data_IF_186628219326
#
_entry.id   IF_186628219326
#
_cell.length_a   1.000
_cell.length_b   1.000
_cell.length_c   1.000
_cell.angle_alpha   90.00
_cell.angle_beta   90.00
_cell.angle_gamma   90.00
#
_symmetry.space_group_name_H-M   'P 1'
#
loop_
_entity.id
_entity.type
_entity.pdbx_description
1 polymer ?
#
# COMPACT_ATOMS: atom_id res chain seq x y z
N UNK A 1 13.02 24.65 8.35
CA UNK A 1 14.02 24.05 8.74
C UNK A 1 15.55 23.87 7.27
N UNK A 2 16.07 24.09 7.77
CA UNK A 2 16.76 24.55 6.66
C UNK A 2 17.22 23.45 5.77
N UNK A 3 17.58 21.88 6.24
CA UNK A 3 17.85 20.97 6.07
C UNK A 3 16.66 20.82 5.13
N UNK A 4 15.64 20.25 5.60
CA UNK A 4 14.30 19.88 4.47
C UNK A 4 14.54 20.80 3.13
N UNK A 5 14.50 22.16 3.45
CA UNK A 5 14.67 23.01 2.21
C UNK A 5 15.40 22.74 1.31
N UNK A 6 16.60 22.46 1.87
CA UNK A 6 17.83 21.84 0.76
C UNK A 6 17.37 21.37 0.14
N UNK A 7 17.20 19.82 0.96
CA UNK A 7 16.73 18.61 0.11
C UNK A 7 15.88 18.55 -0.58
N UNK A 8 14.55 19.17 -0.01
CA UNK A 8 13.56 18.83 -1.06
C UNK A 8 14.05 19.43 -2.58
N UNK A 9 14.52 20.89 -2.47
CA UNK A 9 15.16 21.74 -4.08
C UNK A 9 16.07 20.62 -4.95
N UNK A 10 17.00 19.65 -4.04
CA UNK A 10 17.95 18.77 -4.99
C UNK A 10 17.30 17.95 -5.13
N UNK A 11 16.71 17.64 -4.17
CA UNK A 11 15.58 15.78 -4.54
C UNK A 11 14.68 16.28 -5.26
N UNK A 12 14.08 17.07 -5.88
CA UNK A 12 12.45 17.52 -6.90
C UNK A 12 13.76 17.89 -8.12
N UNK A 13 14.98 18.77 -8.05
CA UNK A 13 15.63 18.89 -9.23
C UNK A 13 15.87 17.53 -9.63
N UNK A 14 16.56 16.38 -9.23
CA UNK A 14 17.10 15.09 -9.43
C UNK A 14 16.14 14.31 -9.78
N UNK A 15 14.44 13.80 -9.48
CA UNK A 15 13.29 13.37 -9.88
C UNK A 15 13.28 13.92 -11.03
N UNK A 16 13.10 15.37 -10.82
CA UNK A 16 12.83 15.35 -13.01
C UNK A 16 13.84 15.15 -13.65
N UNK A 17 15.01 15.64 -13.71
CA UNK A 17 16.63 14.73 -14.24
C UNK A 17 15.74 13.16 -14.78
N UNK A 18 15.38 12.54 -13.76
CA UNK A 18 15.52 11.25 -13.97
C UNK A 18 14.18 10.92 -14.90
N UNK A 19 12.76 11.37 -14.62
CA UNK A 19 11.85 11.30 -15.01
C UNK A 19 12.16 11.80 -16.64
N UNK A 20 12.98 12.33 -16.96
CA UNK A 20 13.45 12.66 -18.19
C UNK A 20 14.23 11.16 -19.12
N UNK A 21 14.19 10.38 -18.06
CA UNK A 21 15.47 9.28 -18.04
C UNK A 21 16.90 9.45 -18.40
N UNK A 22 17.12 10.69 -18.14
CA UNK A 22 18.71 11.20 -17.25
C UNK A 22 19.54 10.16 -16.63
N UNK A 23 20.15 9.42 -16.91
CA UNK A 23 21.51 8.51 -15.93
C UNK A 23 21.48 9.57 -15.09
N UNK A 24 21.29 9.17 -13.51
CA UNK A 24 22.08 9.94 -12.44
C UNK A 24 24.04 9.41 -12.54
N UNK A 25 24.46 10.41 -12.13
CA UNK A 25 25.90 10.51 -12.26
C UNK A 25 26.42 9.80 -10.40
N UNK A 26 27.66 9.09 -10.78
CA UNK A 26 27.83 8.79 -9.12
C UNK A 26 28.12 9.89 -7.72
N UNK A 27 28.02 10.75 -8.07
CA UNK A 27 28.59 12.23 -7.29
C UNK A 27 26.52 12.33 -6.72
N UNK A 28 25.86 12.23 -7.32
CA UNK A 28 24.58 12.03 -7.59
C UNK A 28 23.80 11.73 -6.69
N UNK A 29 23.68 9.98 -6.82
CA UNK A 29 24.09 8.95 -5.89
C UNK A 29 24.35 9.26 -4.58
N UNK A 30 25.81 9.65 -4.60
CA UNK A 30 26.25 9.88 -3.20
C UNK A 30 25.44 10.77 -2.47
N UNK A 31 24.65 11.70 -3.29
CA UNK A 31 24.44 13.17 -2.36
C UNK A 31 22.89 12.52 -1.60
N UNK A 32 22.31 11.98 -2.49
CA UNK A 32 21.00 11.16 -2.45
C UNK A 32 21.22 10.52 -1.41
N UNK A 33 21.68 9.55 -1.16
CA UNK A 33 22.42 8.67 0.32
C UNK A 33 22.47 9.21 1.53
N UNK A 34 23.24 10.04 1.22
CA UNK A 34 23.47 11.19 2.25
C UNK A 34 22.41 11.77 2.97
N UNK A 35 21.64 12.61 1.88
CA UNK A 35 19.97 12.88 2.29
C UNK A 35 19.10 12.08 2.64
N UNK A 36 19.09 10.87 2.21
CA UNK A 36 18.10 10.07 2.81
C UNK A 36 19.25 9.51 4.19
N UNK A 37 20.32 9.28 4.69
CA UNK A 37 20.71 8.68 6.13
C UNK A 37 20.43 9.85 7.00
N UNK A 38 20.75 11.41 6.38
CA UNK A 38 20.23 12.65 7.25
C UNK A 38 18.72 12.47 7.70
N UNK A 39 17.73 11.83 7.02
CA UNK A 39 16.47 12.20 7.00
C UNK A 39 16.32 10.89 8.01
N UNK A 40 17.14 9.80 8.23
CA UNK A 40 16.02 8.80 8.90
C UNK A 40 17.18 8.85 10.07
N UNK A 41 18.22 9.66 10.47
CA UNK A 41 19.16 10.06 11.70
C UNK A 41 18.13 11.54 12.38
N UNK A 42 18.12 12.29 11.57
CA UNK A 42 16.83 13.54 12.32
C UNK A 42 15.49 13.19 12.87
N UNK A 43 14.82 11.87 12.17
CA UNK A 43 13.32 11.36 11.59
C UNK A 43 12.96 10.64 12.91
N UNK A 44 14.23 9.39 12.91
CA UNK A 44 13.82 8.09 13.86
C UNK A 44 13.20 8.17 15.07
N UNK A 45 13.94 9.61 15.87
CA UNK A 45 13.31 9.89 17.42
C UNK A 45 12.05 10.70 17.24
N UNK A 46 11.53 10.74 16.11
CA UNK A 46 10.25 12.27 16.08
C UNK A 46 9.01 11.33 16.12
N UNK A 47 8.81 10.15 17.07
CA UNK A 47 7.73 9.00 16.01
C UNK A 47 6.45 10.15 16.65
N UNK A 48 5.33 10.43 16.03
CA UNK A 48 4.31 11.30 16.19
C UNK A 48 4.09 12.73 16.26
N UNK A 49 5.06 13.13 16.40
CA UNK A 49 5.38 14.48 16.39
C UNK A 49 5.46 15.46 15.55
N UNK A 50 5.27 15.25 14.09
CA UNK A 50 5.44 16.32 13.06
C UNK A 50 3.55 16.51 12.24
N UNK A 51 2.88 17.77 13.01
CA UNK A 51 1.85 18.18 12.34
C UNK A 51 1.66 18.95 11.12
N UNK A 52 0.19 18.15 10.56
CA UNK A 52 0.07 18.51 9.07
C UNK A 52 0.31 20.01 8.72
N UNK A 53 0.72 20.96 9.59
CA UNK A 53 1.35 22.19 9.36
C UNK A 53 3.03 22.00 9.09
N UNK A 54 3.29 21.25 9.42
CA UNK A 54 5.51 20.88 9.54
C UNK A 54 4.92 20.65 7.51
N UNK A 55 4.23 19.67 6.98
CA UNK A 55 3.86 19.31 5.57
C UNK A 55 3.60 20.29 4.39
N UNK A 56 4.28 21.00 5.03
CA UNK A 56 3.93 22.25 3.50
C UNK A 56 4.79 21.59 2.69
N UNK A 57 5.05 22.88 1.33
CA UNK A 57 5.41 22.59 -0.11
C UNK A 57 6.58 21.62 0.07
N UNK A 58 7.85 21.53 0.78
CA UNK A 58 9.09 21.66 0.29
C UNK A 58 9.20 20.35 1.12
N UNK A 59 8.60 19.72 2.85
CA UNK A 59 8.69 18.10 3.26
C UNK A 59 7.92 17.45 2.26
N UNK A 60 6.69 17.95 1.75
CA UNK A 60 5.59 17.25 0.62
C UNK A 60 6.56 16.50 -0.56
N UNK A 61 7.46 17.98 -1.28
CA UNK A 61 8.15 17.59 -2.32
C UNK A 61 9.03 16.34 -2.15
N UNK A 62 9.67 16.39 -0.63
CA UNK A 62 10.87 15.65 -0.70
C UNK A 62 10.04 14.33 -0.72
N UNK A 63 8.91 14.16 -0.01
CA UNK A 63 8.17 12.90 0.45
C UNK A 63 8.19 12.36 -0.68
N UNK A 64 7.34 13.36 -2.04
CA UNK A 64 7.09 12.57 -3.59
C UNK A 64 8.84 12.08 -4.13
N UNK A 65 9.76 13.26 -3.57
CA UNK A 65 10.79 12.46 -4.20
C UNK A 65 11.54 11.22 -4.25
N UNK A 66 11.35 10.85 -2.40
CA UNK A 66 11.42 9.74 -2.42
C UNK A 66 10.52 8.54 -2.92
N UNK A 67 9.54 8.49 -2.93
CA UNK A 67 8.53 7.92 -3.72
C UNK A 67 8.86 7.39 -5.68
N UNK A 68 9.35 8.87 -5.93
CA UNK A 68 9.73 8.31 -7.06
C UNK A 68 11.14 7.24 -7.36
N UNK A 69 12.17 7.53 -6.09
CA UNK A 69 13.25 6.95 -5.91
C UNK A 69 13.26 5.73 -6.02
N UNK A 70 11.96 5.21 -4.95
CA UNK A 70 11.64 3.97 -4.81
C UNK A 70 10.70 3.00 -6.07
N UNK A 71 10.63 3.60 -7.21
CA UNK A 71 10.03 3.27 -8.81
C UNK A 71 11.26 2.84 -9.53
N UNK A 72 12.33 3.56 -9.33
CA UNK A 72 13.34 3.48 -10.47
C UNK A 72 13.46 1.85 -10.48
N UNK A 73 14.50 1.49 -11.82
CA UNK A 73 14.05 0.72 -12.01
C UNK A 73 15.13 -0.40 -11.54
N UNK A 74 14.96 -1.79 -11.06
CA UNK A 74 15.59 -2.43 -10.39
C UNK A 74 16.39 -3.66 -11.33
N UNK A 75 17.85 -3.63 -12.16
CA UNK A 75 18.41 -4.48 -12.53
C UNK A 75 18.77 -5.73 -12.27
N UNK A 76 19.28 -5.67 -10.44
CA UNK A 76 19.87 -6.68 -10.03
C UNK A 76 19.20 -7.46 -8.69
N UNK A 77 19.48 -8.51 -8.33
CA UNK A 77 18.28 -9.12 -7.49
C UNK A 77 18.38 -8.18 -6.43
N UNK A 78 19.32 -8.12 -5.78
CA UNK A 78 19.32 -7.07 -4.53
C UNK A 78 18.55 -5.64 -4.94
N UNK A 79 17.67 -5.23 -4.11
CA UNK A 79 17.03 -3.56 -4.06
C UNK A 79 18.35 -2.53 -3.96
N UNK A 80 18.59 -1.92 -4.88
CA UNK A 80 19.43 -0.64 -5.14
C UNK A 80 19.55 -0.09 -3.30
N UNK A 81 20.49 0.54 -2.87
CA UNK A 81 20.91 0.99 -1.67
C UNK A 81 20.02 2.28 -1.36
N UNK A 82 19.87 2.96 -2.45
CA UNK A 82 18.79 4.38 -2.68
C UNK A 82 17.42 3.94 -2.84
N UNK A 83 17.46 3.13 -3.36
CA UNK A 83 15.77 2.42 -3.34
C UNK A 83 15.65 1.96 -1.74
N UNK A 84 16.45 1.30 -1.48
CA UNK A 84 16.27 0.96 0.07
C UNK A 84 15.63 1.85 1.26
N UNK A 85 17.25 2.36 1.35
CA UNK A 85 17.04 3.92 1.70
C UNK A 85 15.52 5.00 1.65
N UNK A 86 15.06 5.35 0.69
CA UNK A 86 14.38 5.64 0.22
C UNK A 86 12.92 4.97 1.03
N UNK A 87 13.03 3.98 1.23
CA UNK A 87 11.84 3.08 1.34
C UNK A 87 11.72 3.29 2.99
N UNK A 88 13.50 3.66 3.64
CA UNK A 88 12.92 3.30 4.73
C UNK A 88 12.60 4.81 5.63
N UNK A 89 13.57 5.44 4.57
CA UNK A 89 12.83 7.25 4.88
C UNK A 89 11.30 7.20 4.32
N UNK A 90 10.70 6.70 4.19
CA UNK A 90 9.10 6.80 3.68
C UNK A 90 8.51 6.61 4.79
N UNK A 91 9.13 5.52 5.78
CA UNK A 91 8.54 4.81 6.55
C UNK A 91 9.06 5.26 7.93
N UNK A 92 9.91 6.00 7.89
CA UNK A 92 10.14 6.53 8.96
C UNK A 92 9.40 8.10 8.91
N UNK A 93 9.30 8.97 7.78
CA UNK A 93 8.64 10.02 8.16
C UNK A 93 7.13 9.51 8.27
N UNK A 94 6.52 8.85 7.39
CA UNK A 94 5.30 8.35 8.20
C UNK A 94 5.32 8.45 9.61
N UNK A 95 6.40 7.39 9.99
CA UNK A 95 6.42 7.30 11.63
C UNK A 95 6.15 8.59 12.55
N UNK A 96 6.91 9.51 12.02
CA UNK A 96 7.27 10.71 12.45
C UNK A 96 6.03 12.02 12.77
N UNK A 97 5.17 11.28 11.93
CA UNK A 97 3.96 12.15 11.81
C UNK A 97 3.12 12.07 12.77
N UNK A 98 2.30 13.01 12.87
CA UNK A 98 1.19 12.72 13.72
C UNK A 98 0.23 11.91 13.33
N UNK A 99 -1.00 11.52 13.45
CA UNK A 99 -1.71 10.85 13.23
C UNK A 99 -2.87 11.13 12.13
N UNK A 100 -2.98 12.76 11.89
CA UNK A 100 -3.94 13.59 11.42
C UNK A 100 -3.13 13.84 9.97
N UNK A 101 -1.54 13.96 10.32
CA UNK A 101 -0.91 14.25 9.18
C UNK A 101 -0.54 13.11 8.47
N UNK A 102 -0.40 12.08 8.99
CA UNK A 102 -0.25 10.89 8.44
C UNK A 102 -1.36 10.34 7.54
N UNK A 103 -2.93 10.17 7.93
CA UNK A 103 -3.53 10.00 7.51
C UNK A 103 -3.33 10.88 5.76
N UNK A 104 -3.25 12.53 5.48
CA UNK A 104 -3.10 13.48 4.77
C UNK A 104 -2.11 12.94 3.91
N UNK A 105 -0.86 12.52 4.54
CA UNK A 105 0.08 11.37 3.47
C UNK A 105 0.18 10.15 3.21
N UNK A 106 -0.74 9.37 3.59
CA UNK A 106 -1.75 8.37 2.98
C UNK A 106 -2.33 8.35 1.73
N UNK A 107 -3.14 9.84 1.75
CA UNK A 107 -3.56 9.81 0.67
C UNK A 107 -2.95 10.74 -0.25
N UNK A 108 -2.33 11.27 -0.34
CA UNK A 108 -0.89 11.95 -1.19
C UNK A 108 -0.38 10.95 -1.60
N UNK A 109 -0.32 9.84 -0.84
CA UNK A 109 0.90 8.32 -1.41
C UNK A 109 0.20 7.69 -2.46
N UNK A 110 -1.58 7.17 -1.87
CA UNK A 110 -2.36 6.79 -3.13
C UNK A 110 -2.58 7.75 -4.10
N UNK A 111 -3.03 8.45 -3.84
CA UNK A 111 -2.65 9.51 -5.73
C UNK A 111 -1.67 9.84 -6.35
N UNK A 112 -0.20 9.82 -5.89
CA UNK A 112 0.57 10.05 -6.63
C UNK A 112 1.17 8.33 -7.50
N UNK A 113 0.55 7.09 -6.32
CA UNK A 113 0.66 5.94 -7.16
C UNK A 113 -0.28 5.54 -7.91
N UNK A 114 -1.56 6.21 -8.59
CA UNK A 114 -2.20 5.99 -9.57
C UNK A 114 -1.69 6.19 -11.00
N UNK A 115 -1.19 7.69 -10.95
CA UNK A 115 -0.34 8.49 -11.96
C UNK A 115 0.86 7.44 -12.38
N UNK A 116 1.72 7.09 -11.50
CA UNK A 116 2.91 6.01 -11.68
C UNK A 116 2.61 4.86 -10.74
N UNK A 117 2.17 4.09 -11.70
CA UNK A 117 1.85 2.74 -11.05
C UNK A 117 3.31 2.11 -10.60
N UNK A 118 3.43 1.45 -9.59
CA UNK A 118 4.70 0.52 -9.16
C UNK A 118 3.31 -0.71 -7.85
N UNK A 119 3.51 -1.59 -8.55
CA UNK A 119 2.60 -2.74 -8.04
C UNK A 119 3.27 -3.00 -6.62
N UNK A 120 4.59 -3.01 -6.12
CA UNK A 120 5.34 -3.33 -5.02
C UNK A 120 5.74 -2.21 -3.99
N UNK A 121 5.44 -1.12 -4.43
CA UNK A 121 5.38 0.43 -3.32
C UNK A 121 3.91 0.36 -3.45
N UNK A 122 3.56 -0.03 -3.92
CA UNK A 122 1.60 -0.02 -3.60
C UNK A 122 1.17 -1.29 -2.40
N UNK A 123 1.81 -1.91 -2.17
CA UNK A 123 2.08 -3.02 -1.86
C UNK A 123 2.39 -3.09 -0.50
N UNK A 124 3.48 -2.33 -0.53
CA UNK A 124 4.20 -1.72 0.92
C UNK A 124 3.26 -1.08 1.41
N UNK A 125 2.96 -0.05 0.50
CA UNK A 125 1.74 1.37 0.80
C UNK A 125 0.58 0.68 1.51
N UNK A 126 0.03 0.06 1.40
CA UNK A 126 -1.48 -1.14 2.05
C UNK A 126 -1.01 -1.61 3.29
N UNK A 127 0.83 -2.27 3.32
CA UNK A 127 0.65 -2.89 4.28
C UNK A 127 1.13 -1.61 5.29
N UNK A 128 1.77 -0.86 5.28
CA UNK A 128 1.84 0.45 6.05
C UNK A 128 0.56 1.30 6.96
N UNK A 129 0.03 1.29 5.52
CA UNK A 129 -1.75 1.79 6.19
C UNK A 129 -2.04 0.90 6.74
N UNK A 130 -2.42 -0.68 6.83
CA UNK A 130 -2.83 -1.65 7.65
C UNK A 130 -1.92 -1.64 8.86
N UNK A 131 -0.58 -1.54 9.31
CA UNK A 131 0.10 -1.02 10.29
C UNK A 131 -0.74 0.18 11.19
N UNK A 132 -0.73 1.09 10.95
CA UNK A 132 -1.21 2.57 10.81
C UNK A 132 -2.59 2.18 11.43
N UNK A 133 -3.33 1.78 10.51
CA UNK A 133 -5.02 1.52 11.37
C UNK A 133 -4.50 0.37 12.01
N UNK A 134 -4.28 -0.41 12.90
CA UNK A 134 -4.12 -1.15 13.54
C UNK A 134 -3.66 -0.65 14.89
N UNK A 135 -2.48 -0.40 14.83
CA UNK A 135 -1.84 0.58 16.12
C UNK A 135 -2.62 1.56 16.62
N UNK A 136 -3.56 2.49 15.78
CA UNK A 136 -4.10 3.84 16.32
C UNK A 136 -5.92 3.23 16.78
N UNK A 137 -5.95 1.78 15.97
CA UNK A 137 -7.56 1.24 16.53
C UNK A 137 -7.09 0.64 18.12
N UNK A 138 -5.56 0.01 17.74
CA UNK A 138 -5.25 -0.66 19.62
C UNK A 138 -5.18 1.12 20.25
N UNK A 139 -4.22 1.74 20.16
CA UNK A 139 -4.37 3.28 21.14
C UNK A 139 -5.55 4.21 21.54
N UNK A 140 -6.86 3.73 20.83
CA UNK A 140 -8.17 3.98 20.65
C UNK A 140 -8.48 2.78 21.94
N UNK A 141 -8.76 1.62 21.67
CA UNK A 141 -9.20 0.68 22.43
C UNK A 141 -8.42 0.53 24.25
N UNK A 142 -7.07 1.10 23.95
CA UNK A 142 -6.64 1.27 25.34
C UNK A 142 -6.68 2.56 25.82
N UNK A 143 -6.77 3.68 25.47
CA UNK A 143 -7.05 5.13 25.97
C UNK A 143 -8.01 6.10 25.60
N UNK A 144 -8.87 4.81 24.84
CA UNK A 144 -9.86 5.64 24.47
C UNK A 144 -9.98 6.94 23.03
N UNK A 145 -10.75 7.25 22.67
CA UNK A 145 -10.90 8.18 21.11
C UNK A 145 -10.86 8.92 21.64
N UNK A 146 -11.34 10.14 23.00
CA UNK A 146 -11.24 11.11 23.30
C UNK A 146 -9.50 11.63 24.02
N UNK A 147 -9.28 10.52 24.57
CA UNK A 147 -7.43 11.25 24.76
C UNK A 147 -6.54 11.14 23.25
N UNK A 148 -6.93 9.95 22.53
CA UNK A 148 -6.24 10.40 21.09
C UNK A 148 -6.76 11.46 20.38
N UNK A 149 -7.82 12.23 20.39
CA UNK A 149 -7.87 13.34 20.11
C UNK A 149 -7.00 14.42 20.37
N UNK A 150 -7.79 14.74 22.03
CA UNK A 150 -6.87 15.67 23.10
C UNK A 150 -5.23 15.26 22.33
N UNK A 151 -4.70 14.14 22.30
CA UNK A 151 -2.73 14.32 21.98
C UNK A 151 -2.92 14.96 21.07
N UNK A 152 -3.57 15.23 19.72
CA UNK A 152 -3.50 15.43 18.49
C UNK A 152 -3.68 16.67 18.54
N UNK A 153 -4.60 17.39 19.05
CA UNK A 153 -4.94 18.77 19.60
C UNK A 153 -3.60 19.19 20.07
N UNK A 154 -3.18 18.42 21.12
CA UNK A 154 -1.94 19.05 21.99
C UNK A 154 -0.53 19.26 20.91
N UNK A 155 -0.36 18.65 19.45
CA UNK A 155 0.37 18.85 18.48
C UNK A 155 -0.15 19.76 17.57
N UNK A 156 -1.32 20.67 18.00
CA UNK A 156 -1.86 21.81 17.05
C UNK A 156 -2.24 21.02 15.75
N UNK A 157 -3.45 19.94 15.59
CA UNK A 157 -3.81 19.36 14.68
C UNK A 157 -5.66 20.41 15.39
N UNK A 158 -5.44 20.88 14.01
CA UNK A 158 -7.36 21.54 14.52
C UNK A 158 -8.32 20.67 13.92
N UNK A 159 -8.19 19.82 13.06
CA UNK A 159 -9.09 18.82 12.05
C UNK A 159 -8.50 17.70 12.57
N UNK A 160 -8.64 17.38 13.92
CA UNK A 160 -8.18 15.48 13.75
C UNK A 160 -9.19 14.57 13.03
N UNK A 161 -8.27 13.77 12.55
CA UNK A 161 -8.41 12.69 11.53
C UNK A 161 -8.01 11.49 11.95
N UNK A 162 -8.50 10.47 12.44
CA UNK A 162 -8.01 9.49 12.31
C UNK A 162 -7.91 8.43 11.69
N UNK A 163 -7.29 7.48 11.30
CA UNK A 163 -7.51 6.05 10.32
C UNK A 163 -8.79 5.61 10.44
N UNK A 164 -9.34 5.74 11.48
CA UNK A 164 -10.54 4.29 11.27
C UNK A 164 -11.95 5.61 10.97
N UNK A 165 -11.80 6.63 10.69
CA UNK A 165 -12.88 7.87 10.33
C UNK A 165 -13.33 7.41 8.94
N UNK A 166 -14.64 7.72 8.59
CA UNK A 166 -15.47 6.86 7.61
C UNK A 166 -14.90 7.91 6.06
N UNK A 167 -15.04 9.17 6.90
CA UNK A 167 -14.49 10.69 5.59
C UNK A 167 -12.84 10.39 5.07
N UNK A 168 -12.22 9.26 6.11
CA UNK A 168 -10.75 9.20 5.33
C UNK A 168 -10.85 7.89 4.63
N UNK A 169 -11.24 6.66 5.59
CA UNK A 169 -11.36 5.49 5.05
C UNK A 169 -11.88 4.42 4.36
N UNK A 170 -13.25 5.44 3.68
CA UNK A 170 -13.53 5.01 2.97
C UNK A 170 -13.71 5.20 1.55
N UNK A 171 -12.76 6.50 1.11
CA UNK A 171 -12.25 6.97 -0.45
C UNK A 171 -11.25 6.13 -0.39
N UNK A 172 -10.07 5.66 0.49
CA UNK A 172 -8.96 5.49 0.26
C UNK A 172 -9.39 3.75 0.08
N UNK A 173 -10.50 2.87 0.91
CA UNK A 173 -10.95 1.69 0.73
C UNK A 173 -11.16 1.21 -0.68
N UNK A 174 -12.10 2.60 -1.44
CA UNK A 174 -12.55 2.79 -2.62
C UNK A 174 -11.33 2.18 -3.57
N UNK A 175 -10.47 3.06 -3.63
CA UNK A 175 -9.35 3.16 -4.44
C UNK A 175 -8.50 2.08 -4.59
N UNK A 176 -8.22 1.50 -3.03
CA UNK A 176 -7.44 0.05 -3.01
C UNK A 176 -8.05 -1.24 -3.33
N UNK A 177 -10.09 -1.57 -2.70
CA UNK A 177 -10.11 -2.36 -3.94
C UNK A 177 -11.34 -2.00 -4.97
N UNK A 178 -10.37 -1.93 -5.91
CA UNK A 178 -10.96 -1.86 -7.50
C UNK A 178 -10.06 -2.78 -8.16
N UNK A 179 -10.13 -3.37 -9.12
CA UNK A 179 -9.83 -4.17 -10.20
C UNK A 179 -10.36 -4.65 -11.08
N UNK A 180 -9.70 -4.44 -12.31
CA UNK A 180 -8.43 -4.24 -12.96
C UNK A 180 -8.48 -2.55 -12.39
N UNK A 181 -7.34 -2.07 -12.13
CA UNK A 181 -6.69 -0.68 -12.01
C UNK A 181 -6.92 0.48 -13.68
N UNK A 182 -7.66 1.17 -13.30
CA UNK A 182 -8.16 1.88 -15.34
C UNK A 182 -7.08 2.78 -15.51
N UNK A 183 -5.84 2.70 -15.25
CA UNK A 183 -4.46 3.14 -15.83
C UNK A 183 -3.08 1.95 -16.18
N UNK A 184 -3.97 0.60 -15.40
CA UNK A 184 -2.95 -0.35 -15.15
C UNK A 184 -3.01 -1.60 -16.23
N UNK A 185 -2.11 -1.40 -17.31
CA UNK A 185 -2.27 -2.28 -18.41
C UNK A 185 -1.66 -3.38 -17.98
N UNK A 186 -0.99 -4.05 -16.99
CA UNK A 186 -0.32 -4.91 -16.15
C UNK A 186 -1.29 -6.64 -16.10
N UNK A 187 -0.51 -7.45 -16.46
CA UNK A 187 -1.82 -8.63 -15.98
C UNK A 187 -2.02 -8.91 -14.55
N UNK A 188 -2.78 -9.65 -14.17
CA UNK A 188 -3.01 -10.41 -12.87
C UNK A 188 -1.98 -10.82 -12.14
N UNK A 189 -0.87 -11.35 -12.92
CA UNK A 189 0.76 -11.68 -11.94
C UNK A 189 1.34 -10.22 -11.82
N UNK A 190 0.94 -9.27 -12.88
CA UNK A 190 2.53 -7.96 -12.89
C UNK A 190 1.69 -7.23 -11.01
N UNK A 191 0.77 -7.47 -10.88
CA UNK A 191 0.05 -7.18 -9.81
C UNK A 191 -0.73 -7.51 -8.72
N UNK A 192 0.41 -8.76 -8.58
CA UNK A 192 0.15 -10.22 -7.64
C UNK A 192 0.59 -9.31 -6.23
N UNK A 193 1.39 -8.51 -5.88
CA UNK A 193 1.77 -8.19 -4.71
C UNK A 193 1.19 -7.31 -4.46
N UNK A 194 0.18 -6.17 -4.95
CA UNK A 194 -0.22 -4.99 -4.45
C UNK A 194 -1.89 -6.19 -4.43
N UNK A 195 -2.44 -6.90 -4.70
CA UNK A 195 -3.52 -7.88 -5.22
C UNK A 195 -3.85 -8.60 -3.63
N UNK A 196 -2.45 -9.06 -3.06
CA UNK A 196 -2.02 -9.97 -2.01
C UNK A 196 -2.14 -9.13 -0.87
N UNK A 197 -1.57 -7.35 -0.56
CA UNK A 197 -1.54 -6.74 -0.13
C UNK A 197 -2.97 -6.25 0.48
N UNK A 198 -3.49 -6.01 -0.23
CA UNK A 198 -5.01 -5.48 -0.62
C UNK A 198 -6.27 -6.89 -0.01
N UNK A 199 -6.03 -7.66 -0.60
CA UNK A 199 -6.45 -8.79 0.18
C UNK A 199 -6.53 -9.40 1.88
N UNK A 200 -5.05 -9.60 2.18
CA UNK A 200 -4.90 -9.37 3.65
C UNK A 200 -5.11 -8.35 4.64
N UNK A 201 -5.17 -6.44 4.22
CA UNK A 201 -5.90 -5.60 4.60
C UNK A 201 -7.15 -5.89 4.83
N UNK A 202 -8.06 -6.85 4.15
CA UNK A 202 -9.46 -7.15 4.04
C UNK A 202 -9.57 -8.29 5.10
N UNK A 203 -8.98 -8.89 4.58
CA UNK A 203 -8.85 -9.81 5.85
C UNK A 203 -9.09 -9.63 6.93
N UNK A 204 -7.65 -9.13 7.50
CA UNK A 204 -7.26 -8.49 8.67
C UNK A 204 -8.37 -7.55 9.75
N UNK A 205 -8.91 -6.63 8.83
CA UNK A 205 -10.18 -5.94 9.64
C UNK A 205 -11.72 -6.56 9.77
N UNK A 206 -11.18 -8.08 8.88
CA UNK A 206 -12.92 -8.48 8.83
C UNK A 206 -12.53 -9.48 10.45
N UNK A 207 -11.50 -9.79 10.27
CA UNK A 207 -10.85 -10.92 11.49
C UNK A 207 -11.05 -10.18 12.83
N UNK A 208 -10.35 -9.03 12.65
CA UNK A 208 -10.48 -8.12 14.21
C UNK A 208 -11.32 -7.73 14.68
N UNK A 209 -12.79 -7.23 13.44
CA UNK A 209 -13.69 -6.89 13.68
C UNK A 209 -14.73 -8.20 14.52
N UNK A 210 -14.06 -8.99 14.16
CA UNK A 210 -15.27 -10.45 14.54
C UNK A 210 -14.66 -10.81 15.84
N UNK A 211 -13.17 -10.61 16.12
CA UNK A 211 -12.55 -10.97 17.28
C UNK A 211 -13.04 -9.73 18.09
N UNK A 212 -13.84 -8.38 18.13
CA UNK A 212 -14.08 -7.85 19.29
C UNK A 212 -15.21 -7.83 19.87
N UNK A 213 -15.59 -8.68 21.60
CA UNK A 213 -16.73 -8.87 21.85
C UNK A 213 -17.67 -7.04 22.18
N UNK A 214 -18.47 -7.29 21.10
CA UNK A 214 -19.15 -5.89 21.33
C UNK A 214 -20.33 -5.96 22.82
N UNK A 215 -20.46 -6.99 23.34
CA UNK A 215 -21.09 -6.96 24.83
C UNK A 215 -20.29 -6.58 26.04
N UNK A 216 -19.06 -6.55 25.23
CA UNK A 216 -17.86 -6.34 26.61
C UNK A 216 -16.96 -4.99 26.36
N UNK A 217 -17.06 -4.66 25.23
CA UNK A 217 -16.61 -2.83 24.55
C UNK A 217 -17.12 -1.85 24.63
N UNK A 218 -16.58 -1.33 25.37
CA UNK A 218 -16.68 0.57 25.11
C UNK A 218 -17.47 0.90 23.79
N UNK A 219 -18.53 0.97 23.96
CA UNK A 219 -19.28 1.87 23.03
C UNK A 219 -18.97 2.63 22.03
N UNK A 220 -17.92 3.38 22.67
CA UNK A 220 -17.07 4.28 21.43
C UNK A 220 -16.35 3.57 20.44
N UNK A 221 -15.75 2.23 20.59
CA UNK A 221 -14.92 1.24 20.27
C UNK A 221 -15.69 0.28 19.76
N UNK A 222 -17.33 0.05 19.73
CA UNK A 222 -17.78 -0.41 19.04
C UNK A 222 -18.52 -0.17 18.01
N UNK A 223 -18.87 1.24 18.26
CA UNK A 223 -18.78 2.48 17.35
C UNK A 223 -17.82 2.87 15.74
N UNK A 224 -16.63 2.59 16.86
CA UNK A 224 -15.07 2.49 15.36
C UNK A 224 -15.19 1.68 14.69
N UNK A 225 -15.45 0.48 15.72
CA UNK A 225 -15.21 -1.06 14.62
C UNK A 225 -16.41 -1.13 13.50
N UNK A 226 -17.38 -0.50 14.24
CA UNK A 226 -18.75 -0.58 12.99
C UNK A 226 -18.04 0.23 11.55
N UNK A 227 -17.51 1.62 11.95
CA UNK A 227 -17.61 2.57 11.20
C UNK A 227 -16.48 2.11 10.10
N UNK A 228 -15.17 1.15 10.57
CA UNK A 228 -14.14 0.47 10.27
C UNK A 228 -14.73 -0.39 9.30
N UNK A 229 -15.27 -1.19 9.70
CA UNK A 229 -15.82 -2.49 9.11
C UNK A 229 -17.16 -1.85 7.79
N UNK A 230 -17.67 -0.78 7.81
CA UNK A 230 -18.51 0.02 6.59
C UNK A 230 -17.54 0.52 6.08
N UNK A 231 -16.94 0.73 6.19
CA UNK A 231 -15.76 1.76 5.17
C UNK A 231 -14.68 0.49 4.44
N UNK A 232 -14.65 -0.56 4.45
CA UNK A 232 -14.00 -2.03 4.45
C UNK A 232 -15.14 -2.86 3.20
N UNK A 233 -16.19 -3.13 4.37
CA UNK A 233 -16.99 -3.83 3.11
C UNK A 233 -18.35 -3.34 3.05
N UNK A 234 -17.79 -1.95 1.97
CA UNK A 234 -18.85 -0.68 1.63
C UNK A 234 -19.78 -0.99 0.52
N UNK A 235 -21.16 -0.78 0.32
CA UNK A 235 -21.91 -0.56 -0.67
C UNK A 235 -21.84 0.65 -1.84
N UNK A 236 -21.61 -0.30 -2.59
CA UNK A 236 -22.18 0.98 -3.94
C UNK A 236 -23.68 1.80 -3.76
N UNK A 237 -23.99 2.77 -4.50
CA UNK A 237 -25.31 3.06 -4.61
C UNK A 237 -26.15 2.37 -4.98
N UNK A 238 -26.06 1.39 -5.63
CA UNK A 238 -27.40 0.25 -5.49
C UNK A 238 -27.54 -0.77 -4.32
N UNK A 239 -26.86 -0.13 -3.28
CA UNK A 239 -26.82 -1.10 -2.18
C UNK A 239 -25.75 -2.58 -1.90
N UNK A 240 -25.14 -2.53 -3.34
CA UNK A 240 -24.79 -3.35 -3.47
C UNK A 240 -23.47 -3.93 -2.93
N UNK A 241 -22.52 -4.83 -2.64
CA UNK A 241 -20.95 -4.80 -2.51
C UNK A 241 -20.22 -4.55 -3.11
N UNK A 242 -19.34 -3.72 -2.88
CA UNK A 242 -18.80 -2.48 -3.80
C UNK A 242 -17.55 -3.69 -3.87
N UNK A 243 -17.05 -4.25 -2.74
CA UNK A 243 -15.75 -5.32 -2.84
C UNK A 243 -16.16 -6.64 -4.04
N UNK A 244 -17.02 -7.26 -3.49
CA UNK A 244 -17.65 -8.08 -4.42
C UNK A 244 -18.00 -7.78 -5.98
N UNK A 245 -18.48 -7.02 -6.03
CA UNK A 245 -19.27 -5.94 -7.59
C UNK A 245 -17.77 -5.75 -8.08
N UNK A 246 -16.71 -4.52 -7.67
CA UNK A 246 -15.57 -4.24 -8.44
C UNK A 246 -14.25 -4.62 -7.94
N UNK A 247 -13.92 -5.84 -7.53
CA UNK A 247 -12.65 -6.23 -6.83
C UNK A 247 -12.98 -7.63 -6.99
N UNK A 248 -13.49 -8.49 -5.95
CA UNK A 248 -13.52 -10.05 -5.89
C UNK A 248 -13.73 -10.53 -7.47
N UNK A 249 -14.98 -10.08 -7.65
CA UNK A 249 -15.45 -10.63 -8.79
C UNK A 249 -14.62 -10.82 -10.14
N UNK A 250 -13.75 -9.86 -10.65
CA UNK A 250 -12.71 -9.30 -11.07
C UNK A 250 -11.36 -10.04 -11.30
N UNK A 251 -10.81 -10.20 -9.99
CA UNK A 251 -10.06 -11.21 -9.77
C UNK A 251 -10.08 -12.62 -10.03
N UNK A 252 -11.89 -12.69 -9.48
CA UNK A 252 -12.20 -14.41 -9.62
C UNK A 252 -12.09 -14.63 -11.20
N UNK A 253 -12.29 -14.12 -11.89
CA UNK A 253 -12.97 -13.80 -13.64
C UNK A 253 -11.15 -14.16 -14.13
N UNK A 254 -10.35 -13.51 -13.88
CA UNK A 254 -9.00 -13.77 -14.60
C UNK A 254 -7.70 -14.14 -14.19
N UNK A 255 -8.35 -14.91 -12.79
CA UNK A 255 -7.37 -15.81 -11.95
C UNK A 255 -8.23 -17.12 -12.88
N UNK A 256 -9.23 -17.48 -12.90
CA UNK A 256 -9.42 -18.75 -13.79
C UNK A 256 -9.01 -18.70 -14.75
N UNK A 257 -8.53 -17.63 -15.88
CA UNK A 257 -8.71 -18.09 -16.98
C UNK A 257 -7.14 -18.24 -17.21
N UNK A 258 -6.61 -17.74 -15.97
CA UNK A 258 -4.62 -17.85 -16.03
C UNK A 258 -4.91 -19.28 -15.32
N UNK A 259 -5.54 -19.54 -14.63
CA UNK A 259 -4.88 -21.17 -13.91
C UNK A 259 -5.53 -22.15 -14.77
N UNK A 260 -6.38 -21.97 -15.70
CA UNK A 260 -6.93 -22.75 -16.70
C UNK A 260 -5.95 -22.62 -18.16
N UNK A 261 -5.22 -21.76 -18.19
CA UNK A 261 -3.82 -21.10 -19.16
C UNK A 261 -2.92 -22.19 -18.36
N UNK A 262 -2.51 -21.86 -17.32
CA UNK A 262 -0.87 -22.14 -16.79
C UNK A 262 -1.10 -23.94 -16.93
N UNK A 263 -1.99 -24.38 -16.04
CA UNK A 263 -2.57 -25.67 -15.80
C UNK A 263 -2.21 -26.75 -17.54
N UNK A 264 -3.15 -26.05 -18.64
CA UNK A 264 -2.94 -26.54 -19.54
C UNK A 264 -1.29 -26.51 -20.11
N UNK A 265 -0.72 -25.52 -20.09
CA UNK A 265 0.64 -25.45 -20.45
C UNK A 265 1.67 -26.57 -19.67
N UNK A 266 1.93 -26.59 -18.33
CA UNK A 266 2.06 -27.35 -17.56
C UNK A 266 1.74 -29.17 -17.74
N UNK A 267 0.49 -29.34 -18.37
CA UNK A 267 0.31 -30.71 -18.80
C UNK A 267 0.75 -31.00 -19.98
N UNK A 268 0.59 -29.88 -20.84
CA UNK A 268 1.65 -30.48 -22.30
C UNK A 268 2.97 -30.25 -22.42
N UNK A 269 3.51 -29.67 -21.23
CA UNK A 269 5.06 -30.24 -21.17
C UNK A 269 5.23 -31.29 -20.34
N UNK A 270 4.57 -32.39 -19.15
CA UNK A 270 4.59 -33.37 -19.01
C UNK A 270 4.12 -34.16 -19.94
N UNK A 271 3.47 -33.95 -20.82
CA UNK A 271 2.96 -34.89 -21.95
C UNK A 271 4.29 -34.65 -23.11
N UNK A 272 4.93 -33.67 -23.44
CA UNK A 272 5.80 -33.81 -24.61
C UNK A 272 6.98 -33.26 -24.31
N UNK A 273 7.75 -33.76 -23.72
CA UNK A 273 9.36 -33.58 -22.68
C UNK A 273 9.89 -32.92 -24.04
N UNK A 274 10.17 -32.58 -25.59
CA UNK A 274 10.74 -32.18 -26.12
C UNK A 274 10.39 -30.51 -26.64
N UNK A 275 11.40 -29.68 -25.64
CA UNK A 275 11.50 -28.32 -26.08
C UNK A 275 11.16 -27.93 -27.36
N UNK A 276 11.41 -28.48 -28.60
CA UNK A 276 11.11 -28.02 -30.18
C UNK A 276 9.55 -28.60 -30.28
N UNK A 277 8.97 -29.10 -29.54
CA UNK A 277 7.01 -28.99 -29.99
C UNK A 277 6.47 -27.91 -29.23
N UNK A 278 7.24 -27.19 -28.30
CA UNK A 278 6.71 -25.87 -27.88
C UNK A 278 6.91 -24.43 -28.92
N UNK A 279 5.42 -24.05 -28.89
CA UNK A 279 5.92 -22.51 -29.60
C UNK A 279 6.51 -21.35 -28.91
N UNK A 280 7.80 -20.77 -29.39
CA UNK A 280 8.06 -19.84 -29.60
C UNK A 280 7.48 -18.98 -28.39
N UNK A 281 8.25 -18.95 -27.23
CA UNK A 281 7.92 -18.00 -26.39
C UNK A 281 6.91 -18.49 -25.10
N UNK A 282 6.99 -19.92 -25.42
CA UNK A 282 6.13 -20.61 -24.37
C UNK A 282 6.97 -20.21 -22.71
N UNK A 283 5.74 -20.24 -21.80
CA UNK A 283 6.58 -20.25 -20.48
C UNK A 283 7.41 -21.65 -20.01
N UNK A 284 8.39 -21.60 -19.48
CA UNK A 284 9.02 -23.09 -18.97
C UNK A 284 8.21 -23.83 -18.28
N UNK A 285 8.45 -25.08 -17.55
CA UNK A 285 7.91 -25.83 -16.36
C UNK A 285 8.02 -25.23 -15.49
N UNK A 286 9.38 -24.87 -15.11
CA UNK A 286 9.40 -23.66 -13.78
C UNK A 286 8.45 -22.50 -14.00
N UNK A 287 8.47 -21.98 -14.43
CA UNK A 287 7.74 -20.60 -14.78
C UNK A 287 5.68 -20.71 -14.28
N UNK A 288 5.50 -22.33 -15.40
CA UNK A 288 4.46 -22.64 -15.04
C UNK A 288 4.02 -22.85 -13.62
N UNK A 289 4.96 -23.58 -12.74
CA UNK A 289 4.29 -24.14 -11.98
C UNK A 289 4.67 -22.91 -10.90
N UNK A 290 5.65 -22.00 -10.95
CA UNK A 290 5.92 -20.71 -9.90
C UNK A 290 4.27 -19.67 -9.92
N UNK A 291 4.15 -20.17 -11.33
CA UNK A 291 3.25 -19.02 -11.76
C UNK A 291 1.77 -19.56 -11.07
N UNK A 292 1.44 -20.61 -11.36
CA UNK A 292 0.45 -22.06 -10.55
C UNK A 292 0.25 -21.68 -9.11
N UNK A 293 0.95 -21.81 -8.47
CA UNK A 293 1.61 -21.32 -6.84
C UNK A 293 1.18 -20.06 -6.56
N UNK A 294 1.48 -18.96 -7.21
CA UNK A 294 0.96 -17.59 -7.17
C UNK A 294 -0.50 -17.65 -7.51
N UNK A 295 -1.04 -18.03 -8.07
CA UNK A 295 -2.10 -17.99 -8.30
C UNK A 295 -3.03 -18.98 -7.42
N UNK A 296 -2.59 -20.05 -6.55
CA UNK A 296 -3.00 -20.61 -5.47
C UNK A 296 -3.00 -20.11 -4.55
N UNK A 297 -2.35 -19.07 -4.01
CA UNK A 297 -2.03 -18.91 -3.30
C UNK A 297 -3.51 -17.31 -2.85
N UNK A 298 -3.49 -16.49 -4.43
CA UNK A 298 -4.38 -15.62 -4.45
C UNK A 298 -5.52 -16.39 -4.17
N UNK A 299 -6.05 -17.52 -5.05
CA UNK A 299 -7.04 -18.27 -4.88
C UNK A 299 -7.65 -18.67 -3.21
N UNK A 300 -6.83 -19.60 -2.31
CA UNK A 300 -6.61 -19.60 -1.18
C UNK A 300 -7.31 -18.30 -0.34
N UNK A 301 -6.32 -17.56 -0.50
CA UNK A 301 -7.22 -15.96 0.26
C UNK A 301 -8.68 -15.51 -0.05
N UNK A 302 -8.83 -15.83 -1.24
CA UNK A 302 -10.01 -15.51 -1.66
C UNK A 302 -11.34 -16.84 -0.64
N UNK A 303 -10.77 -17.45 -0.82
CA UNK A 303 -11.58 -18.47 -0.25
C UNK A 303 -11.66 -18.35 1.18
N UNK A 304 -10.58 -18.14 2.26
CA UNK A 304 -10.84 -17.36 3.27
C UNK A 304 -11.63 -16.23 3.60
N UNK A 305 -11.49 -15.22 3.03
CA UNK A 305 -12.61 -13.76 2.83
C UNK A 305 -14.14 -14.56 2.51
N UNK A 306 -14.21 -15.77 1.95
CA UNK A 306 -15.55 -15.80 2.08
C UNK A 306 -16.61 -16.09 3.50
N UNK A 307 -15.25 -16.80 4.53
CA UNK A 307 -16.03 -17.06 5.97
C UNK A 307 -16.53 -15.86 6.24
N UNK A 308 -16.45 -14.56 5.68
CA UNK A 308 -16.76 -13.44 6.42
C UNK A 308 -17.73 -13.35 5.58
N UNK A 309 -19.14 -12.78 5.97
CA UNK A 309 -20.19 -11.83 5.45
C UNK A 309 -19.51 -10.87 4.85
N UNK A 310 -18.88 -10.64 4.05
CA UNK A 310 -18.60 -9.48 2.97
C UNK A 310 -20.10 -8.81 2.90
N UNK A 311 -20.50 -7.99 3.36
CA UNK A 311 -22.21 -7.33 2.73
C UNK A 311 -22.02 -6.51 1.29
#
# INVERSE_FOLDING_TARGET
DLFTTISAVFMGDLASKISENMPTTLTQNRIILQVERRILALFSQKKGNLPRRWWGPLPLSLFESLQFICKLPISSQDLPPATKLAVDCIECLLCASSITARCRLFTNLFNNLKTHYHCGLRAHSITLLKNFLHDTWLQACQSGVPSLYSGERQLNENEVCAPFERRYLLPLCKDLFRFPLAECKESLLDQFSWLMAALNFILYVNIRAKNMNTTLCDPAVASLTAKVLQSVNMTDEQGKSFLKSSFIKNITTELRQLTDRYTMAEKEHLTSPDPKTFAPGAPSLEECRLTLLKLNLISNTLTRLQEFQLV
#
